data_IF_271110582856
#
_entry.id   IF_271110582856
#
_cell.length_a   1.000
_cell.length_b   1.000
_cell.length_c   1.000
_cell.angle_alpha   90.00
_cell.angle_beta   90.00
_cell.angle_gamma   90.00
#
_symmetry.space_group_name_H-M   'P 1'
#
loop_
_entity.id
_entity.type
_entity.pdbx_description
1 polymer ?
#
# COMPACT_ATOMS: atom_id res chain seq x y z
N UNK A 1 7.01 -16.10 0.57
CA UNK A 1 7.86 -15.96 1.15
C UNK A 1 8.87 -16.42 0.86
N UNK A 2 8.73 -17.67 0.48
CA UNK A 2 10.06 -18.87 0.53
C UNK A 2 11.14 -17.98 -1.19
N UNK A 3 10.33 -17.54 -2.39
CA UNK A 3 10.64 -16.97 -3.62
C UNK A 3 11.59 -16.10 -2.75
N UNK A 4 11.01 -14.83 -1.96
CA UNK A 4 12.03 -13.68 -1.18
C UNK A 4 12.80 -13.80 -0.73
N UNK A 5 13.32 -15.13 -0.19
CA UNK A 5 14.03 -15.85 0.74
C UNK A 5 15.11 -16.32 -0.28
N UNK A 6 15.01 -17.20 -1.41
CA UNK A 6 15.90 -17.51 -2.76
C UNK A 6 15.98 -15.75 -2.91
N UNK A 7 15.87 -15.34 -3.92
CA UNK A 7 15.87 -13.67 -4.56
C UNK A 7 17.01 -13.32 -2.75
N UNK A 8 16.54 -12.71 -1.89
CA UNK A 8 17.71 -12.70 -0.76
C UNK A 8 19.03 -13.16 -1.09
N UNK A 9 19.00 -14.64 -1.18
CA UNK A 9 20.29 -15.34 -1.06
C UNK A 9 21.35 -14.84 -2.21
N UNK A 10 20.78 -15.28 -2.93
CA UNK A 10 20.72 -14.75 -4.38
C UNK A 10 21.41 -13.34 -5.03
N UNK A 11 20.94 -11.97 -4.42
CA UNK A 11 21.17 -10.78 -4.52
C UNK A 11 22.42 -10.63 -3.32
N UNK A 12 22.58 -11.44 -2.19
CA UNK A 12 23.42 -11.29 -1.18
C UNK A 12 24.85 -11.66 -1.91
N UNK A 13 24.58 -13.04 -2.92
CA UNK A 13 25.88 -13.56 -3.56
C UNK A 13 26.67 -13.43 -4.73
N UNK A 14 25.38 -12.35 -5.50
CA UNK A 14 25.80 -12.23 -6.86
C UNK A 14 25.91 -10.75 -7.01
N UNK A 15 25.26 -9.74 -6.34
CA UNK A 15 25.33 -8.61 -6.42
C UNK A 15 24.66 -7.63 -4.96
N UNK A 16 25.56 -8.04 -3.70
CA UNK A 16 25.59 -7.45 -2.33
C UNK A 16 25.07 -5.95 -2.47
N UNK A 17 25.72 -5.15 -3.38
CA UNK A 17 26.29 -3.75 -3.31
C UNK A 17 24.98 -2.89 -4.08
N UNK A 18 23.77 -3.70 -4.92
CA UNK A 18 22.88 -3.67 -5.45
C UNK A 18 21.28 -3.11 -4.33
N UNK A 19 21.07 -2.09 -5.62
CA UNK A 19 19.62 -1.43 -4.60
C UNK A 19 18.60 -2.59 -5.02
N UNK A 20 17.78 -2.97 -4.39
CA UNK A 20 16.50 -3.70 -4.87
C UNK A 20 15.31 -2.74 -4.02
N UNK A 21 14.33 -2.10 -5.16
CA UNK A 21 13.34 -1.76 -5.04
C UNK A 21 12.37 -2.53 -5.21
N UNK A 22 11.31 -2.83 -4.07
CA UNK A 22 10.10 -3.81 -4.37
C UNK A 22 9.22 -2.91 -4.50
N UNK A 23 8.31 -3.57 -5.35
CA UNK A 23 6.62 -3.90 -6.31
C UNK A 23 5.98 -4.58 -6.08
N UNK A 24 6.53 -5.41 -5.49
CA UNK A 24 5.91 -6.73 -5.22
C UNK A 24 5.00 -6.73 -3.92
N UNK A 25 3.82 -7.15 -3.66
CA UNK A 25 2.69 -7.33 -2.95
C UNK A 25 2.32 -8.75 -2.36
N UNK A 26 2.57 -9.42 -1.52
CA UNK A 26 2.08 -8.33 0.01
C UNK A 26 3.52 -7.40 0.38
N UNK A 27 3.79 -6.38 0.31
CA UNK A 27 4.95 -5.50 0.38
C UNK A 27 5.17 -5.53 1.61
N UNK A 28 5.04 -5.61 2.52
CA UNK A 28 5.44 -5.38 3.98
C UNK A 28 6.27 -6.77 3.97
N UNK A 29 5.43 -8.01 4.22
CA UNK A 29 5.73 -9.58 4.73
C UNK A 29 7.04 -9.66 3.60
N UNK A 30 7.16 -9.50 2.58
CA UNK A 30 8.27 -9.70 1.38
C UNK A 30 8.96 -8.86 1.66
N UNK A 31 9.09 -7.33 2.07
CA UNK A 31 10.61 -6.26 2.29
C UNK A 31 10.89 -7.04 3.84
N UNK A 32 10.06 -7.69 4.54
CA UNK A 32 10.86 -8.39 6.13
C UNK A 32 11.44 -9.39 5.78
N UNK A 33 10.51 -10.47 4.68
CA UNK A 33 11.30 -11.72 4.35
C UNK A 33 12.95 -11.20 3.94
N UNK A 34 12.74 -10.80 3.14
CA UNK A 34 14.15 -9.88 2.41
C UNK A 34 15.00 -9.75 3.42
N UNK A 35 14.58 -8.97 4.07
CA UNK A 35 15.94 -7.78 5.50
C UNK A 35 16.27 -9.12 5.87
N UNK A 36 15.63 -9.99 6.60
CA UNK A 36 15.94 -10.76 7.36
C UNK A 36 16.49 -11.75 7.15
N UNK A 37 16.88 -12.41 5.56
CA UNK A 37 17.11 -13.26 4.76
C UNK A 37 18.73 -12.42 4.51
N UNK A 38 19.11 -10.82 4.56
CA UNK A 38 20.14 -10.44 4.21
C UNK A 38 20.36 -9.32 4.55
N UNK A 39 20.06 -8.78 6.10
CA UNK A 39 20.38 -7.64 6.91
C UNK A 39 20.97 -6.26 6.29
N UNK A 40 21.83 -6.52 5.21
CA UNK A 40 22.63 -5.54 5.02
C UNK A 40 22.08 -4.99 3.20
N UNK A 41 21.14 -5.85 3.36
CA UNK A 41 20.45 -5.57 1.13
C UNK A 41 19.90 -3.84 1.28
N UNK A 42 20.67 -3.25 0.37
CA UNK A 42 19.73 -2.01 -0.22
C UNK A 42 18.13 -1.93 -0.95
N UNK A 43 17.31 -1.74 0.39
CA UNK A 43 15.93 -2.35 0.49
C UNK A 43 15.26 -1.08 0.39
N UNK A 44 14.10 -0.64 -0.26
CA UNK A 44 13.00 0.32 -0.77
C UNK A 44 11.80 -0.33 -0.73
N UNK A 45 10.74 -0.24 -0.88
CA UNK A 45 9.51 -0.37 -1.40
C UNK A 45 9.15 0.23 -1.94
N UNK A 46 7.86 0.70 -2.64
CA UNK A 46 7.29 1.76 -3.27
C UNK A 46 6.19 1.33 -4.39
N UNK A 47 4.61 1.92 -3.92
CA UNK A 47 3.44 1.51 -3.93
C UNK A 47 2.95 2.96 -5.33
N UNK A 48 2.01 2.65 -6.04
CA UNK A 48 1.34 3.34 -6.39
C UNK A 48 0.30 4.69 -6.13
N UNK A 49 -0.37 3.84 -4.91
CA UNK A 49 -1.41 4.19 -3.96
C UNK A 49 -1.49 5.96 -3.63
N UNK A 50 -0.08 6.00 -2.64
CA UNK A 50 -0.45 7.49 -2.83
C UNK A 50 -0.13 8.58 -3.68
N UNK A 51 0.45 7.88 -4.66
CA UNK A 51 0.22 8.66 -6.06
C UNK A 51 -1.40 8.87 -6.70
N UNK A 52 -2.38 8.36 -6.60
CA UNK A 52 -3.80 8.71 -6.33
C UNK A 52 -4.57 9.44 -5.48
N UNK A 53 -3.57 9.31 -3.95
CA UNK A 53 -4.22 10.14 -3.54
C UNK A 53 -4.07 11.74 -3.55
N UNK A 54 -2.71 12.03 -4.06
CA UNK A 54 -1.91 13.34 -4.28
C UNK A 54 -2.47 13.80 -5.49
N UNK A 55 -3.16 13.09 -6.26
CA UNK A 55 -4.10 13.26 -7.99
C UNK A 55 -5.15 13.80 -7.33
N UNK A 56 -5.92 13.43 -6.41
CA UNK A 56 -7.14 13.89 -6.34
C UNK A 56 -7.02 14.92 -5.11
N UNK A 57 -6.04 15.34 -4.42
CA UNK A 57 -5.51 16.77 -3.80
C UNK A 57 -5.35 17.43 -5.10
N UNK A 58 -4.67 17.86 -5.78
CA UNK A 58 -4.36 18.34 -7.21
C UNK A 58 -5.54 18.92 -7.81
N UNK A 59 -6.23 17.45 -8.18
CA UNK A 59 -7.57 18.11 -9.05
C UNK A 59 -8.47 18.73 -7.61
N UNK A 60 -8.71 18.64 -6.59
CA UNK A 60 -9.27 19.55 -5.43
C UNK A 60 -8.25 21.25 -6.06
N UNK A 61 -7.23 21.25 -5.72
CA UNK A 61 -6.99 22.11 -5.69
C UNK A 61 -7.04 23.12 -7.62
N UNK A 62 -7.41 22.64 -8.03
CA UNK A 62 -7.49 23.33 -9.75
C UNK A 62 -8.87 23.21 -9.47
N UNK A 63 -9.85 22.87 -9.02
CA UNK A 63 -11.62 23.10 -8.74
C UNK A 63 -11.72 23.78 -7.46
N UNK A 64 -11.80 23.91 -6.66
CA UNK A 64 -11.36 24.99 -5.35
C UNK A 64 -10.95 26.37 -6.26
N UNK A 65 -9.93 26.54 -6.51
CA UNK A 65 -9.06 27.85 -6.83
C UNK A 65 -9.57 28.26 -8.42
N UNK A 66 -10.48 27.56 -9.10
CA UNK A 66 -10.08 27.80 -10.58
C UNK A 66 -9.05 28.01 -11.40
N UNK A 67 -8.03 27.19 -10.80
CA UNK A 67 -6.87 26.78 -11.85
C UNK A 67 -6.42 25.56 -12.79
N UNK A 68 -5.58 25.37 -13.26
CA UNK A 68 -5.36 24.33 -14.20
C UNK A 68 -3.77 24.45 -14.20
N UNK A 69 -3.51 22.84 -14.65
CA UNK A 69 -2.02 22.45 -14.53
C UNK A 69 -1.21 22.56 -13.42
N UNK A 70 -1.72 22.09 -12.11
CA UNK A 70 -1.55 21.27 -10.63
C UNK A 70 -1.25 20.17 -11.14
N UNK A 71 0.01 19.55 -10.68
CA UNK A 71 0.16 18.31 -10.31
C UNK A 71 0.03 17.64 -9.53
N UNK A 72 0.07 16.56 -9.52
CA UNK A 72 0.73 15.46 -7.94
C UNK A 72 1.76 15.69 -7.33
N UNK A 73 2.92 16.06 -8.32
CA UNK A 73 4.44 16.30 -7.65
C UNK A 73 4.29 17.65 -6.83
N UNK A 74 3.38 18.82 -7.29
CA UNK A 74 3.23 20.23 -7.00
C UNK A 74 2.96 20.28 -5.43
N UNK A 75 2.09 19.24 -5.25
CA UNK A 75 1.67 18.73 -3.72
C UNK A 75 2.69 18.28 -2.74
N UNK A 76 2.48 18.93 -1.79
CA UNK A 76 3.93 18.02 -0.53
C UNK A 76 2.92 17.41 0.34
N UNK A 77 3.43 16.92 1.16
CA UNK A 77 2.92 15.39 1.55
C UNK A 77 3.63 15.58 2.98
N UNK A 78 3.41 15.44 3.98
CA UNK A 78 3.93 14.61 5.35
C UNK A 78 3.10 12.62 4.96
N UNK A 79 3.66 11.81 4.57
CA UNK A 79 3.18 10.85 4.84
C UNK A 79 4.05 10.07 6.20
N UNK A 80 2.54 9.39 6.64
CA UNK A 80 3.26 8.35 8.27
C UNK A 80 1.71 7.34 7.76
N UNK A 81 2.85 5.82 8.58
CA UNK A 81 1.72 4.47 8.76
C UNK A 81 1.93 3.58 8.48
N UNK A 82 2.03 2.37 8.15
CA UNK A 82 2.11 1.04 7.81
C UNK A 82 2.25 1.29 5.94
N UNK A 83 3.25 0.39 5.36
CA UNK A 83 2.82 0.44 4.15
C UNK A 83 1.58 -0.55 3.91
N UNK A 84 1.06 0.12 2.65
CA UNK A 84 -0.22 -0.40 1.79
C UNK A 84 -1.69 0.45 2.93
N UNK A 85 -1.33 0.76 4.28
CA UNK A 85 -2.52 1.59 5.05
C UNK A 85 -1.80 2.72 5.56
N UNK A 86 -1.24 4.13 4.70
CA UNK A 86 -0.36 5.30 5.02
C UNK A 86 -1.36 6.33 5.29
N UNK A 87 -1.17 7.56 5.43
CA UNK A 87 -1.91 8.66 5.84
C UNK A 87 -1.16 9.97 5.74
N UNK A 88 -1.72 11.07 5.32
CA UNK A 88 -0.96 12.43 5.48
C UNK A 88 -1.81 13.01 6.30
N UNK A 89 -1.03 13.51 7.34
CA UNK A 89 -1.51 14.70 8.18
C UNK A 89 -1.38 16.21 8.30
N UNK A 90 -0.22 16.26 7.14
CA UNK A 90 -0.25 17.80 6.24
C UNK A 90 0.00 17.34 4.77
N UNK A 91 -0.57 18.78 4.44
CA UNK A 91 -0.76 18.22 2.83
C UNK A 91 -0.47 19.94 2.43
N UNK A 92 0.54 20.56 1.41
CA UNK A 92 0.23 21.70 1.27
C UNK A 92 1.18 22.13 -0.28
N UNK A 93 0.40 22.99 -1.32
CA UNK A 93 0.47 23.65 -2.19
C UNK A 93 0.79 25.25 -2.18
N UNK A 94 2.03 25.47 -2.87
CA UNK A 94 2.73 26.56 -3.00
C UNK A 94 3.03 27.15 -1.48
N UNK A 95 2.93 26.03 -0.56
CA UNK A 95 3.92 26.70 0.69
C UNK A 95 1.98 27.05 1.58
N UNK A 96 0.95 26.64 1.13
CA UNK A 96 -0.51 27.32 1.60
C UNK A 96 -0.99 25.83 2.10
N UNK A 97 -1.69 25.50 3.41
CA UNK A 97 -1.82 24.66 4.45
C UNK A 97 -3.35 24.35 3.45
N UNK A 98 -3.64 23.16 2.89
CA UNK A 98 -4.93 22.76 2.18
C UNK A 98 -5.84 21.91 3.02
N UNK A 99 -5.11 21.51 4.04
CA UNK A 99 -6.01 20.57 4.97
C UNK A 99 -7.36 21.35 4.94
N UNK A 100 -7.79 22.38 5.77
CA UNK A 100 -9.36 22.92 5.55
C UNK A 100 -9.96 22.89 4.23
N UNK A 101 -8.98 23.16 3.09
CA UNK A 101 -9.64 23.30 1.68
C UNK A 101 -10.19 21.60 1.58
N UNK A 102 -9.28 20.62 2.06
CA UNK A 102 -9.67 18.96 2.28
C UNK A 102 -11.36 19.00 2.54
N UNK A 103 -10.91 19.63 4.02
CA UNK A 103 -12.71 19.76 4.81
C UNK A 103 -14.19 19.48 4.47
N UNK A 104 -13.91 20.86 3.54
CA UNK A 104 -15.04 21.49 2.30
C UNK A 104 -14.68 20.73 1.90
N UNK A 105 -13.95 20.15 0.65
CA UNK A 105 -14.49 18.69 -0.24
C UNK A 105 -14.54 17.41 0.25
N UNK A 106 -13.97 17.43 1.13
CA UNK A 106 -14.69 15.90 1.79
C UNK A 106 -15.89 16.31 1.70
N UNK A 107 -16.69 17.39 2.51
CA UNK A 107 -17.68 17.48 3.41
C UNK A 107 -18.80 17.67 1.89
N UNK A 108 -18.65 18.43 0.85
CA UNK A 108 -19.53 18.53 -0.25
C UNK A 108 -19.14 16.99 -1.43
N UNK A 109 -18.41 16.02 -1.01
CA UNK A 109 -18.42 14.89 -1.86
C UNK A 109 -18.74 13.50 -0.71
N UNK A 110 -19.01 13.59 0.45
CA UNK A 110 -19.50 12.61 1.38
C UNK A 110 -20.40 11.71 0.84
N UNK A 111 -21.47 12.34 0.76
CA UNK A 111 -22.77 11.03 0.49
C UNK A 111 -22.55 10.50 -1.09
N UNK A 112 -21.88 11.88 -2.34
CA UNK A 112 -21.83 11.59 -3.47
C UNK A 112 -20.98 10.83 -3.79
N UNK A 113 -19.31 10.94 -3.64
CA UNK A 113 -18.29 10.88 -3.49
C UNK A 113 -17.27 11.65 -4.54
N UNK A 114 -16.25 11.41 -5.17
CA UNK A 114 -16.06 12.07 -6.46
C UNK A 114 -15.25 10.96 -7.16
N UNK A 115 -15.41 10.95 -8.42
CA UNK A 115 -15.33 9.95 -9.82
C UNK A 115 -14.21 10.39 -10.34
N UNK A 116 -13.02 9.88 -10.77
CA UNK A 116 -12.36 10.33 -12.24
C UNK A 116 -13.01 10.14 -13.58
N UNK A 117 -13.75 8.57 -13.42
CA UNK A 117 -15.09 8.37 -14.48
C UNK A 117 -15.69 7.58 -13.46
N UNK A 118 -16.99 7.76 -13.91
CA UNK A 118 -18.15 7.82 -13.45
C UNK A 118 -18.52 6.06 -13.58
N UNK A 119 -18.76 5.83 -12.82
CA UNK A 119 -18.64 4.08 -12.56
C UNK A 119 -17.25 2.91 -12.71
N UNK A 120 -16.55 3.60 -13.25
CA UNK A 120 -15.28 2.62 -13.30
C UNK A 120 -15.33 1.81 -12.08
N UNK A 121 -15.27 2.00 -10.97
CA UNK A 121 -15.18 1.12 -9.77
C UNK A 121 -16.04 -0.29 -9.71
N UNK A 122 -17.03 -0.07 -10.56
CA UNK A 122 -17.52 -1.76 -10.62
C UNK A 122 -16.99 -2.49 -11.54
N UNK A 123 -16.20 -2.24 -12.91
CA UNK A 123 -15.48 -3.38 -13.20
C UNK A 123 -14.00 -3.40 -13.27
N UNK A 124 -13.51 -2.12 -12.43
CA UNK A 124 -11.91 -1.64 -11.78
C UNK A 124 -11.61 -1.74 -10.50
N UNK A 125 -11.21 -2.76 -9.59
CA UNK A 125 -11.64 -2.61 -8.57
C UNK A 125 -10.11 -1.24 -7.85
N UNK A 126 -9.36 -1.27 -8.63
CA UNK A 126 -8.19 -0.27 -8.35
C UNK A 126 -8.93 1.38 -8.29
N UNK A 127 -10.36 1.54 -9.06
CA UNK A 127 -10.91 2.72 -8.80
C UNK A 127 -11.89 2.83 -7.73
N UNK A 128 -12.44 3.75 -7.44
CA UNK A 128 -13.00 4.40 -6.24
C UNK A 128 -14.12 5.61 -6.65
N UNK A 129 -14.69 5.87 -5.40
CA UNK A 129 -15.21 7.51 -5.48
C UNK A 129 -14.81 8.08 -4.42
N UNK A 130 -13.42 7.87 -3.79
CA UNK A 130 -13.26 8.41 -2.77
C UNK A 130 -14.10 8.54 -1.10
N UNK A 131 -15.41 8.13 -0.98
CA UNK A 131 -16.22 8.12 -0.17
C UNK A 131 -15.93 7.77 1.26
N UNK A 132 -14.77 6.45 0.86
CA UNK A 132 -13.89 5.67 2.28
C UNK A 132 -13.24 7.00 2.89
N UNK A 133 -12.37 7.32 1.99
CA UNK A 133 -11.12 8.06 2.40
C UNK A 133 -12.13 9.71 2.81
N UNK A 134 -13.08 10.24 2.28
CA UNK A 134 -13.92 11.01 3.30
C UNK A 134 -14.31 11.24 4.14
N UNK A 135 -14.56 9.79 4.50
CA UNK A 135 -15.41 9.53 6.01
C UNK A 135 -14.65 9.40 6.85
N UNK A 136 -13.12 8.25 6.35
CA UNK A 136 -12.34 8.68 8.02
C UNK A 136 -11.54 10.09 7.62
N UNK A 137 -11.41 10.41 6.61
CA UNK A 137 -10.82 12.39 7.11
C UNK A 137 -11.72 13.13 8.31
N UNK A 138 -12.58 13.07 7.58
CA UNK A 138 -13.85 13.87 8.34
C UNK A 138 -14.77 13.38 9.78
N UNK A 139 -14.00 12.10 9.96
CA UNK A 139 -14.13 10.97 11.58
C UNK A 139 -12.53 11.24 12.12
N UNK A 140 -11.38 10.87 11.58
CA UNK A 140 -10.22 10.96 12.25
C UNK A 140 -9.52 12.20 11.99
N UNK A 141 -9.44 13.31 11.04
CA UNK A 141 -8.71 14.35 10.86
C UNK A 141 -7.67 14.33 10.04
N UNK A 142 -7.45 13.27 9.89
CA UNK A 142 -5.93 12.63 9.25
C UNK A 142 -6.63 11.53 7.79
N UNK A 143 -6.11 12.32 6.71
CA UNK A 143 -6.19 11.68 5.03
C UNK A 143 -5.87 10.39 4.78
N UNK A 144 -6.37 8.87 4.43
CA UNK A 144 -5.96 7.91 3.89
C UNK A 144 -5.44 8.43 2.00
N UNK A 145 -4.02 7.49 2.70
CA UNK A 145 -3.06 8.27 1.55
C UNK A 145 -3.39 6.86 0.07
N UNK A 146 -3.85 5.93 0.79
CA UNK A 146 -4.43 4.78 0.12
C UNK A 146 -5.72 4.61 -0.79
N UNK A 147 -6.20 4.08 -1.70
CA UNK A 147 -7.43 3.68 -2.39
C UNK A 147 -8.48 3.57 -1.49
N UNK A 148 -9.51 3.81 -1.38
CA UNK A 148 -10.85 3.13 -0.50
C UNK A 148 -10.86 2.04 -0.17
N UNK A 149 -10.80 0.94 -1.45
CA UNK A 149 -10.51 -0.38 -0.86
C UNK A 149 -9.65 -0.73 0.11
N UNK A 150 -8.24 -0.24 -0.15
CA UNK A 150 -7.42 -0.50 0.37
C UNK A 150 -7.50 -0.22 2.00
N UNK A 151 -8.05 1.15 2.35
CA UNK A 151 -8.46 1.66 3.53
C UNK A 151 -9.94 0.64 4.27
N UNK A 152 -10.46 0.35 3.24
CA UNK A 152 -11.60 -0.20 3.78
C UNK A 152 -11.43 -1.87 4.39
N UNK A 153 -10.30 -2.40 3.58
CA UNK A 153 -9.61 -3.70 3.50
C UNK A 153 -8.73 -3.79 5.43
N UNK A 154 -8.34 -2.52 5.46
CA UNK A 154 -7.67 -1.84 6.87
C UNK A 154 -8.60 -2.00 8.15
N UNK A 155 -9.32 -1.73 7.88
CA UNK A 155 -10.57 -1.38 8.90
C UNK A 155 -11.26 -2.72 9.47
N UNK A 156 -12.18 -2.58 10.31
CA UNK A 156 -13.52 -3.02 10.69
C UNK A 156 -14.46 -3.19 9.63
N UNK A 157 -15.38 -4.44 9.79
CA UNK A 157 -15.57 -4.32 8.90
C UNK A 157 -17.03 -3.17 8.48
N UNK A 158 -16.42 -1.82 8.21
CA UNK A 158 -17.56 -0.87 8.78
C UNK A 158 -18.20 -0.45 6.79
N UNK A 159 -17.18 -0.86 6.07
CA UNK A 159 -17.02 -1.16 4.64
C UNK A 159 -17.43 -1.94 4.28
N UNK A 160 -16.94 -3.23 3.99
CA UNK A 160 -16.37 -4.60 3.60
C UNK A 160 -17.86 -5.83 4.37
N UNK A 161 -18.63 -5.54 4.96
CA UNK A 161 -19.58 -6.30 5.68
C UNK A 161 -20.13 -6.88 4.44
N UNK A 162 -20.67 -6.50 3.16
CA UNK A 162 -20.97 -7.26 2.54
C UNK A 162 -20.61 -6.45 1.04
N UNK A 163 -21.00 -7.19 -0.50
CA UNK A 163 -20.95 -6.59 -1.15
C UNK A 163 -22.32 -5.12 -1.91
N UNK A 164 -23.06 -5.54 -1.19
CA UNK A 164 -24.28 -4.17 -1.26
C UNK A 164 -23.67 -3.13 -0.16
N UNK A 165 -22.89 -3.18 1.15
CA UNK A 165 -22.10 -1.81 1.67
C UNK A 165 -21.19 -1.59 1.00
N UNK A 166 -19.79 -2.52 -0.06
CA UNK A 166 -19.01 -2.17 -0.85
C UNK A 166 -19.81 -1.36 -1.92
N UNK A 167 -20.77 -1.52 -2.13
CA UNK A 167 -21.54 -0.83 -3.63
C UNK A 167 -21.69 0.16 -3.29
N UNK A 168 -21.96 0.78 -1.97
CA UNK A 168 -22.41 1.66 -1.54
C UNK A 168 -21.90 2.80 -1.15
N UNK A 169 -20.57 1.94 -0.93
CA UNK A 169 -19.52 3.17 -0.74
C UNK A 169 -18.95 3.12 -1.93
N UNK A 170 -19.59 2.93 -2.99
CA UNK A 170 -18.68 2.64 -4.54
C UNK A 170 -17.40 2.36 -4.72
N UNK A 171 -17.08 0.80 -4.09
CA UNK A 171 -15.75 0.34 -4.49
C UNK A 171 -15.99 -1.33 -4.93
N UNK A 172 -15.41 -1.93 -4.79
CA UNK A 172 -15.74 -3.20 -5.61
C UNK A 172 -14.25 -3.97 -4.79
N UNK A 173 -14.93 -4.88 -4.65
CA UNK A 173 -13.94 -6.21 -3.91
C UNK A 173 -12.63 -6.62 -5.15
N UNK A 174 -11.00 -7.18 -4.83
CA UNK A 174 -10.46 -7.26 -5.62
C UNK A 174 -10.39 -8.98 -5.44
N UNK A 175 -11.22 -9.20 -6.74
CA UNK A 175 -11.88 -10.83 -7.14
C UNK A 175 -10.65 -11.76 -7.80
N UNK A 176 -10.73 -13.12 -7.07
CA UNK A 176 -9.68 -14.02 -8.21
C UNK A 176 -9.98 -14.15 -9.49
N UNK A 177 -11.17 -13.73 -9.96
CA UNK A 177 -11.33 -13.80 -11.76
C UNK A 177 -11.34 -12.48 -12.27
N UNK A 178 -10.77 -11.36 -11.46
CA UNK A 178 -10.52 -9.98 -11.77
C UNK A 178 -9.01 -10.29 -11.84
N UNK A 179 -8.34 -10.89 -10.90
CA UNK A 179 -6.62 -11.22 -10.61
C UNK A 179 -6.20 -12.00 -11.74
N UNK A 180 -7.15 -12.80 -12.10
CA UNK A 180 -6.83 -14.68 -13.39
C UNK A 180 -7.23 -13.51 -14.75
N UNK A 181 -7.98 -12.71 -15.38
CA UNK A 181 -7.70 -11.85 -16.28
C UNK A 181 -6.99 -11.09 -16.55
N UNK A 182 -6.32 -10.01 -15.42
CA UNK A 182 -5.33 -9.02 -15.18
C UNK A 182 -4.27 -10.02 -16.00
N UNK A 183 -3.46 -11.13 -14.89
CA UNK A 183 -2.90 -11.32 -15.18
C UNK A 183 -2.16 -11.79 -16.43
N UNK A 184 -3.68 -12.78 -17.41
CA UNK A 184 -4.04 -12.75 -19.08
C UNK A 184 -3.70 -12.24 -19.37
N UNK A 185 -4.12 -10.50 -19.55
CA UNK A 185 -3.84 -9.31 -20.50
C UNK A 185 -2.55 -9.22 -20.22
N UNK A 186 -1.80 -9.16 -19.12
CA UNK A 186 -0.78 -8.46 -18.95
C UNK A 186 0.21 -9.62 -19.65
N UNK A 187 0.17 -10.92 -19.93
CA UNK A 187 0.88 -11.56 -20.10
C UNK A 187 0.99 -11.76 -21.39
N UNK A 188 -0.43 -11.56 -21.77
CA UNK A 188 -0.62 -11.23 -23.32
C UNK A 188 0.44 -9.89 -23.71
N UNK A 189 0.26 -9.05 -23.38
CA UNK A 189 1.04 -8.00 -23.84
C UNK A 189 2.38 -7.78 -23.15
N UNK A 190 2.83 -8.48 -22.67
CA UNK A 190 4.26 -8.69 -22.50
C UNK A 190 4.35 -9.36 -23.42
N UNK A 191 4.42 -10.34 -24.06
CA UNK A 191 4.45 -11.00 -25.28
C UNK A 191 4.59 -10.37 -26.83
N UNK A 192 3.51 -9.32 -26.96
CA UNK A 192 3.54 -8.26 -27.51
C UNK A 192 4.91 -7.26 -27.61
N UNK A 193 5.17 -6.79 -26.44
CA UNK A 193 6.38 -5.91 -26.69
C UNK A 193 7.81 -7.01 -26.46
N UNK A 194 7.66 -8.06 -26.62
CA UNK A 194 9.06 -9.31 -26.91
C UNK A 194 8.88 -9.33 -28.45
N UNK A 195 7.83 -9.57 -29.02
CA UNK A 195 8.06 -9.78 -30.12
C UNK A 195 7.94 -8.33 -31.20
N UNK A 196 7.93 -7.26 -30.18
CA UNK A 196 8.02 -6.01 -31.27
C UNK A 196 7.28 -5.46 -31.69
N UNK A 197 5.62 -6.30 -31.35
CA UNK A 197 4.24 -6.05 -31.94
C UNK A 197 3.73 -4.68 -31.72
N UNK A 198 4.23 -4.06 -30.27
CA UNK A 198 4.12 -2.55 -29.85
C UNK A 198 5.01 -2.23 -28.94
N UNK A 199 5.24 -1.08 -29.09
CA UNK A 199 6.13 -0.29 -28.56
C UNK A 199 5.77 -0.07 -26.74
N UNK A 200 6.40 0.02 -25.84
CA UNK A 200 6.30 0.31 -24.29
C UNK A 200 6.17 2.19 -24.55
N UNK A 201 4.36 2.51 -24.35
CA UNK A 201 4.42 4.11 -23.80
C UNK A 201 5.44 4.09 -22.52
N UNK A 202 5.16 5.66 -22.47
CA UNK A 202 6.21 6.21 -20.79
C UNK A 202 4.31 6.40 -20.65
N UNK A 203 4.53 5.96 -19.04
CA UNK A 203 3.38 6.23 -18.58
C UNK A 203 4.05 6.71 -17.31
N UNK A 204 2.72 7.51 -16.64
CA UNK A 204 3.80 8.54 -15.43
C UNK A 204 2.90 8.04 -14.28
N UNK A 205 2.57 6.40 -13.88
CA UNK A 205 1.90 6.27 -13.03
C UNK A 205 3.02 5.53 -11.94
N UNK A 206 4.27 5.88 -12.03
CA UNK A 206 4.96 5.39 -10.99
C UNK A 206 6.32 6.08 -10.68
N UNK A 207 6.90 6.41 -9.72
CA UNK A 207 8.40 7.40 -9.36
C UNK A 207 9.18 6.39 -9.54
N UNK A 208 9.21 5.39 -9.72
CA UNK A 208 10.31 4.48 -9.96
C UNK A 208 11.87 4.58 -11.11
N UNK A 209 11.50 5.11 -11.93
CA UNK A 209 12.46 6.06 -12.70
C UNK A 209 13.39 7.20 -12.28
N UNK A 210 12.33 7.92 -11.79
CA UNK A 210 13.09 8.91 -10.64
C UNK A 210 14.29 8.32 -9.61
N UNK A 211 13.22 7.51 -8.57
CA UNK A 211 14.22 7.12 -7.66
C UNK A 211 15.52 6.51 -8.32
N UNK A 212 15.49 6.00 -9.29
CA UNK A 212 16.45 5.54 -9.83
C UNK A 212 17.14 6.52 -10.33
N UNK A 213 17.01 7.53 -11.38
CA UNK A 213 17.74 8.81 -11.36
C UNK A 213 18.54 9.22 -10.39
N UNK A 214 17.62 9.31 -9.18
CA UNK A 214 18.61 9.66 -7.74
C UNK A 214 19.42 8.94 -7.17
N UNK A 215 19.46 7.88 -7.24
CA UNK A 215 20.30 6.94 -6.29
C UNK A 215 21.38 6.80 -7.23
N UNK A 216 21.30 6.99 -8.71
CA UNK A 216 22.40 7.07 -9.43
C UNK A 216 23.35 8.57 -10.05
N UNK A 217 22.19 9.47 -8.76
CA UNK A 217 23.29 10.98 -8.82
C UNK A 217 22.83 11.72 -9.71
N UNK A 218 21.76 11.96 -10.41
CA UNK A 218 20.54 12.66 -11.10
C UNK A 218 20.16 13.54 -10.72
N UNK A 219 20.41 13.52 -9.11
CA UNK A 219 19.72 14.79 -8.00
C UNK A 219 19.35 14.06 -6.79
N UNK A 220 18.35 15.21 -6.00
CA UNK A 220 17.62 14.54 -4.85
C UNK A 220 16.19 14.90 -5.61
N UNK A 221 15.84 13.34 -4.67
CA UNK A 221 13.99 13.24 -4.71
C UNK A 221 13.52 12.65 -3.27
N UNK A 222 12.55 13.93 -2.95
CA UNK A 222 11.87 13.63 -1.60
C UNK A 222 10.51 12.22 -2.37
N UNK A 223 10.04 11.12 -2.19
CA UNK A 223 9.38 10.36 -2.35
C UNK A 223 8.54 9.58 -1.23
N UNK A 224 7.86 8.83 -1.39
CA UNK A 224 6.76 8.15 -0.60
C UNK A 224 7.71 6.86 -0.80
N UNK A 225 8.17 6.53 -0.03
CA UNK A 225 8.74 5.01 -0.18
C UNK A 225 8.48 4.12 1.39
N UNK A 226 8.24 2.62 1.41
CA UNK A 226 8.38 1.75 2.43
C UNK A 226 9.55 1.32 2.97
N UNK A 227 9.96 1.62 4.09
CA UNK A 227 11.29 1.42 4.77
C UNK A 227 11.19 0.62 6.21
N UNK A 228 11.69 -0.21 6.94
CA UNK A 228 11.76 -0.59 8.14
C UNK A 228 11.52 0.10 8.91
N UNK A 229 10.61 0.61 10.31
CA UNK A 229 10.47 1.53 10.93
C UNK A 229 11.85 1.57 12.05
N UNK A 230 12.16 2.90 11.94
CA UNK A 230 13.57 3.21 12.65
C UNK A 230 13.36 4.58 13.54
N UNK A 231 11.78 4.55 13.71
CA UNK A 231 11.37 6.57 14.73
C UNK A 231 10.98 6.87 13.66
N UNK A 232 10.41 6.73 12.35
CA UNK A 232 10.53 7.59 11.36
C UNK A 232 8.24 7.74 11.85
N UNK A 233 7.85 6.56 12.09
CA UNK A 233 6.71 6.56 12.55
C UNK A 233 6.58 6.05 14.25
N UNK A 234 6.58 7.29 15.44
CA UNK A 234 6.71 7.13 16.79
C UNK A 234 6.04 6.07 17.48
N UNK A 235 4.73 6.18 17.27
CA UNK A 235 3.72 4.78 17.92
C UNK A 235 3.64 4.09 16.69
N UNK A 236 4.15 3.45 16.28
CA UNK A 236 4.27 1.93 15.51
C UNK A 236 5.49 1.32 15.46
N UNK A 237 5.57 -0.20 15.96
CA UNK A 237 6.94 -0.79 16.25
C UNK A 237 8.11 -0.89 15.42
N UNK A 238 9.05 -0.50 16.20
CA UNK A 238 10.05 -0.94 15.17
C UNK A 238 10.11 -1.73 14.70
N UNK A 239 10.95 -1.93 13.87
CA UNK A 239 11.54 -2.62 12.48
C UNK A 239 10.18 -3.42 11.37
N UNK A 240 8.57 -2.84 11.82
CA UNK A 240 7.77 -3.01 10.98
C UNK A 240 7.75 -2.09 9.57
N UNK A 241 7.34 -2.50 8.76
CA UNK A 241 7.57 -1.66 7.30
C UNK A 241 6.86 -0.05 7.50
N UNK A 242 7.28 0.44 7.35
CA UNK A 242 6.23 2.08 7.41
C UNK A 242 6.24 2.46 6.15
N UNK A 243 5.93 3.11 5.31
CA UNK A 243 5.53 3.90 4.32
C UNK A 243 5.14 5.15 5.05
N UNK A 244 6.35 6.09 4.67
CA UNK A 244 6.82 7.45 4.95
C UNK A 244 7.75 8.52 3.67
N UNK A 245 7.86 9.60 3.77
CA UNK A 245 8.79 10.37 2.92
C UNK A 245 10.16 10.19 3.20
N UNK A 246 11.12 9.86 2.37
CA UNK A 246 12.36 9.68 2.23
C UNK A 246 13.17 10.55 0.94
N UNK A 247 14.47 11.10 1.65
CA UNK A 247 15.39 11.60 0.69
C UNK A 247 16.33 11.14 -0.03
N UNK A 248 16.28 10.59 -1.14
CA UNK A 248 16.62 9.75 -2.03
C UNK A 248 17.72 10.99 -2.83
N UNK A 249 19.34 10.20 -2.59
CA UNK A 249 20.35 10.68 -3.18
C UNK A 249 21.39 9.83 -3.87
N UNK A 250 22.45 10.63 -4.24
CA UNK A 250 23.18 8.87 -4.78
C UNK A 250 23.42 8.22 -3.90
N UNK A 251 23.47 7.35 -4.32
CA UNK A 251 23.57 5.34 -3.10
C UNK A 251 22.50 6.02 -1.79
N UNK A 252 21.95 6.98 -1.64
CA UNK A 252 21.62 6.79 -0.09
C UNK A 252 19.74 7.20 -0.31
N UNK A 253 19.43 6.26 0.65
CA UNK A 253 17.95 6.81 0.94
C UNK A 253 17.62 6.93 2.62
N UNK A 254 17.47 8.22 2.82
CA UNK A 254 16.76 8.84 4.53
C UNK A 254 15.65 8.83 4.88
N UNK A 255 14.92 8.34 5.37
CA UNK A 255 13.50 8.47 5.72
C UNK A 255 13.79 9.55 6.20
N UNK A 256 12.41 9.86 6.34
CA UNK A 256 11.87 11.49 6.91
C UNK A 256 11.21 10.84 8.31
N UNK A 257 11.52 11.97 9.52
CA UNK A 257 10.49 11.64 10.15
C UNK A 257 9.36 11.90 10.01
N UNK A 258 8.41 11.21 9.88
CA UNK A 258 6.62 11.79 9.72
C UNK A 258 6.31 11.60 10.80
N UNK A 259 6.79 11.65 11.94
CA UNK A 259 6.13 11.86 13.32
C UNK A 259 5.13 10.78 14.07
N UNK A 260 4.36 11.05 14.78
CA UNK A 260 3.14 10.21 15.22
C UNK A 260 1.89 10.01 15.26
N UNK A 261 1.20 9.25 14.58
CA UNK A 261 -0.33 8.97 14.24
C UNK A 261 -1.30 8.96 15.40
N UNK A 262 -2.10 10.04 14.79
CA UNK A 262 -3.23 10.11 16.01
C UNK A 262 -3.74 8.78 16.46
N UNK A 263 -3.86 8.98 17.88
CA UNK A 263 -4.27 7.42 18.09
C UNK A 263 -5.22 6.50 17.53
N UNK A 264 -6.30 7.31 16.97
CA UNK A 264 -7.72 6.38 16.61
C UNK A 264 -7.05 6.04 15.10
N UNK A 265 -6.22 6.79 14.51
CA UNK A 265 -5.32 5.78 12.93
C UNK A 265 -4.65 4.65 13.48
N UNK A 266 -3.40 5.21 14.31
CA UNK A 266 -2.81 3.96 15.21
C UNK A 266 -3.66 3.01 15.85
N UNK A 267 -4.45 3.05 16.46
CA UNK A 267 -5.64 2.00 16.57
C UNK A 267 -5.71 0.40 15.20
N UNK A 268 -5.90 1.49 14.47
CA UNK A 268 -5.93 0.63 13.31
C UNK A 268 -5.00 0.15 12.65
N UNK A 269 -4.07 0.59 13.02
CA UNK A 269 -2.62 0.41 12.11
C UNK A 269 -2.06 -0.79 12.81
N UNK A 270 -1.38 -0.55 14.13
CA UNK A 270 -0.87 -1.54 15.04
C UNK A 270 -0.81 -2.92 14.57
N UNK A 271 -2.71 -3.01 15.05
CA UNK A 271 -3.15 -4.30 15.08
C UNK A 271 -2.44 -5.08 13.79
N UNK A 272 -2.46 -4.49 12.48
CA UNK A 272 -2.01 -5.02 11.29
C UNK A 272 -0.14 -5.05 11.90
N UNK A 273 0.40 -4.21 11.83
CA UNK A 273 1.42 -4.17 11.79
C UNK A 273 2.02 -5.19 12.78
N UNK A 274 1.34 -5.76 13.94
CA UNK A 274 1.83 -7.28 14.64
C UNK A 274 1.34 -8.55 13.63
N UNK A 275 0.13 -8.69 13.18
CA UNK A 275 -0.60 -9.43 12.29
C UNK A 275 0.96 -9.65 11.36
N UNK A 276 1.49 -8.84 10.47
CA UNK A 276 2.26 -9.05 9.85
C UNK A 276 3.63 -9.81 9.75
N UNK A 277 3.56 -9.22 11.30
CA UNK A 277 4.99 -9.68 11.74
C UNK A 277 4.34 -11.15 12.19
N UNK A 278 3.48 -11.35 13.01
CA UNK A 278 2.95 -12.95 12.79
C UNK A 278 2.82 -13.90 11.83
N UNK A 279 2.74 -13.74 10.81
CA UNK A 279 2.66 -14.20 9.35
C UNK A 279 4.32 -14.30 8.75
N UNK A 280 4.54 -13.15 8.68
CA UNK A 280 6.64 -13.66 8.73
C UNK A 280 7.09 -15.12 9.78
N UNK A 281 6.68 -14.61 11.19
CA UNK A 281 7.50 -15.41 12.28
C UNK A 281 7.20 -17.02 11.50
N UNK A 282 5.45 -16.91 11.60
CA UNK A 282 4.85 -18.57 11.03
C UNK A 282 5.28 -18.96 9.70
N UNK A 283 5.78 -18.40 8.63
CA UNK A 283 7.37 -18.95 7.93
C UNK A 283 8.49 -18.85 8.18
N UNK A 284 8.65 -18.42 9.04
CA UNK A 284 10.45 -18.76 9.84
C UNK A 284 10.60 -19.79 10.57
N UNK A 285 9.44 -20.11 11.04
CA UNK A 285 9.38 -20.80 12.56
C UNK A 285 8.76 -22.58 11.71
N UNK A 286 8.20 -22.27 10.92
CA UNK A 286 7.31 -22.85 10.38
C UNK A 286 5.94 -23.65 10.87
N UNK A 287 5.57 -22.43 11.32
CA UNK A 287 4.64 -22.86 12.73
C UNK A 287 3.20 -22.37 12.00
N UNK A 288 2.20 -23.30 11.73
CA UNK A 288 0.97 -22.92 11.63
C UNK A 288 -0.14 -22.06 12.55
N UNK A 289 0.20 -22.78 13.76
CA UNK A 289 -0.99 -22.31 14.63
C UNK A 289 -0.44 -20.18 14.68
N UNK A 290 0.81 -20.21 14.64
CA UNK A 290 1.23 -18.78 14.58
C UNK A 290 0.35 -18.33 13.44
N UNK A 291 0.39 -18.73 12.30
CA UNK A 291 -0.49 -18.41 11.31
C UNK A 291 -1.98 -18.51 11.62
N UNK A 292 -2.37 -19.32 12.12
CA UNK A 292 -3.95 -19.38 12.40
C UNK A 292 -4.22 -18.20 13.27
N UNK A 293 -3.68 -17.95 14.38
CA UNK A 293 -3.62 -16.82 15.35
C UNK A 293 -3.23 -15.58 14.74
N UNK A 294 -2.39 -15.29 13.98
CA UNK A 294 -2.38 -14.44 12.96
C UNK A 294 -3.91 -13.72 12.00
N UNK A 295 -4.33 -15.14 11.36
CA UNK A 295 -5.83 -15.02 10.66
C UNK A 295 -7.03 -15.22 11.56
N UNK A 296 -7.08 -15.14 12.72
CA UNK A 296 -8.41 -14.98 13.76
C UNK A 296 -8.12 -13.62 14.42
N UNK A 297 -7.03 -12.88 14.24
CA UNK A 297 -6.65 -11.88 14.42
C UNK A 297 -6.77 -10.64 13.40
N UNK A 298 -7.53 -10.75 12.40
CA UNK A 298 -7.58 -10.42 11.28
C UNK A 298 -9.02 -9.00 11.43
N UNK A 299 -9.14 -7.74 11.23
CA UNK A 299 -10.09 -7.39 11.56
C UNK A 299 -11.54 -7.65 10.64
N UNK A 300 -11.20 -8.15 9.75
CA UNK A 300 -12.38 -8.66 8.31
C UNK A 300 -13.23 -9.90 8.77
N UNK A 301 -12.37 -10.73 9.95
CA UNK A 301 -12.62 -12.24 10.75
C UNK A 301 -13.70 -11.84 11.55
N UNK A 302 -15.23 -11.82 11.40
CA UNK A 302 -16.24 -11.86 12.16
C UNK A 302 -17.05 -13.15 12.20
N UNK A 303 -16.48 -13.92 11.94
CA UNK A 303 -17.31 -15.54 11.96
C UNK A 303 -16.83 -15.73 13.57
N UNK A 304 -17.40 -17.13 14.23
CA UNK A 304 -17.04 -17.70 15.31
C UNK A 304 -15.80 -18.40 15.15
N UNK A 305 -14.78 -19.03 16.45
CA UNK A 305 -13.83 -19.78 16.40
C UNK A 305 -14.07 -20.86 16.02
N UNK A 306 -15.33 -21.63 15.80
CA UNK A 306 -15.85 -22.87 15.23
C UNK A 306 -15.79 -23.04 13.73
N UNK A 307 -16.07 -22.09 13.23
CA UNK A 307 -16.54 -21.21 11.80
C UNK A 307 -14.91 -20.62 11.06
N UNK A 308 -14.23 -20.40 12.07
CA UNK A 308 -13.14 -19.82 11.68
C UNK A 308 -11.89 -20.67 11.60
N UNK A 309 -12.05 -21.88 12.26
CA UNK A 309 -11.40 -22.60 12.53
C UNK A 309 -11.31 -23.87 11.17
N UNK A 310 -12.99 -24.27 10.90
CA UNK A 310 -13.47 -24.74 9.61
C UNK A 310 -12.62 -24.42 8.36
N UNK A 311 -12.99 -22.48 8.15
CA UNK A 311 -12.74 -21.82 6.67
C UNK A 311 -11.07 -22.10 6.80
N UNK A 312 -10.63 -22.04 8.19
CA UNK A 312 -8.80 -22.04 8.18
C UNK A 312 -8.45 -23.31 7.25
N UNK A 313 -8.94 -24.38 7.69
CA UNK A 313 -8.67 -25.77 7.46
C UNK A 313 -8.78 -26.05 5.82
N UNK A 314 -10.40 -25.37 5.25
CA UNK A 314 -10.53 -25.34 4.25
C UNK A 314 -9.35 -24.96 3.04
N UNK A 315 -8.79 -23.47 3.67
CA UNK A 315 -7.80 -22.39 3.18
C UNK A 315 -6.51 -22.92 3.14
N UNK A 316 -6.27 -24.09 3.91
CA UNK A 316 -5.29 -24.49 4.15
C UNK A 316 -5.06 -25.55 2.98
N UNK A 317 -6.08 -26.62 2.81
CA UNK A 317 -6.35 -27.54 1.94
C UNK A 317 -6.30 -27.05 0.77
N UNK A 318 -6.97 -25.76 -0.04
CA UNK A 318 -7.29 -25.58 -1.14
C UNK A 318 -5.89 -25.33 -1.52
N UNK A 319 -4.75 -24.64 -0.62
CA UNK A 319 -3.24 -24.20 -1.34
C UNK A 319 -2.27 -25.18 -0.56
N UNK A 320 -2.61 -26.61 0.02
CA UNK A 320 -1.49 -27.77 -0.11
C UNK A 320 -0.31 -27.62 -0.57
N UNK A 321 -0.52 -27.71 -2.08
CA UNK A 321 0.66 -27.92 -2.76
C UNK A 321 1.20 -26.68 -2.72
N UNK A 322 0.95 -25.61 -2.59
CA UNK A 322 2.00 -24.39 -1.86
C UNK A 322 2.70 -24.18 -0.80
N UNK A 323 2.40 -25.33 0.24
CA UNK A 323 2.90 -25.12 1.26
C UNK A 323 3.62 -26.29 2.07
N UNK A 324 4.21 -26.72 0.96
CA UNK A 324 4.78 -28.18 1.24
C UNK A 324 6.42 -27.77 1.72
N UNK A 325 6.51 -26.22 2.16
CA UNK A 325 7.63 -25.51 3.02
C UNK A 325 7.23 -25.61 4.31
N UNK A 326 6.14 -25.88 4.92
CA UNK A 326 5.35 -26.47 6.24
C UNK A 326 5.89 -27.74 6.61
N UNK A 327 6.01 -28.56 5.59
CA UNK A 327 5.68 -29.94 5.69
C UNK A 327 7.02 -30.79 5.54
N UNK A 328 8.11 -30.13 5.39
CA UNK A 328 9.53 -30.14 5.74
C UNK A 328 10.48 -29.85 7.17
#
# INVERSE_FOLDING_TARGET
MPLCAEYSHMIEHLCPEAWVINLCTPMAECMTVLKREFPEMKLLGTSSDTFASRELIATMVCESKGISGVRRRDIKTNLLGISGFSWYDEITYGGEDLMPMFREYAEKYSDSGYEFRINEYKTNPDADAHRVKFDLFLRLGIIPAVNDRSAAEFCPPWYTKDTKEMASWKFSPMTVNYKKRIFSDKTAKVKKYMNGDILPKSVDSTEVPEIIRALCGGGNLISAVSLPNRGQVENLPEGTIVETNALISRGSVRAVCGGRLPESAAGLSVRHAYNREAVVRAYVEKDLDIAFNAFLNDPVMTCGLTEATELYREMLSAVRNHLLYYCE
#
